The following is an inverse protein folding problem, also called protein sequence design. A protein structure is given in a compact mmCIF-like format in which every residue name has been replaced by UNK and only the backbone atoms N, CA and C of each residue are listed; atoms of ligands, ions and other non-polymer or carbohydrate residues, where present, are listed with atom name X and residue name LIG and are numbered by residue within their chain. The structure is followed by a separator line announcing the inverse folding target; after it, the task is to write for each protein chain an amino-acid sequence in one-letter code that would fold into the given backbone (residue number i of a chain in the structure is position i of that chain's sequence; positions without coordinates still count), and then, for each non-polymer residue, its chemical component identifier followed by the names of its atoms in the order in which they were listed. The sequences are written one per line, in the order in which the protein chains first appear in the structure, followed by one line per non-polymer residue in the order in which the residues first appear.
data_IF_186070895212
#
_entry.id   IF_186070895212
#
_cell.length_a   1.000
_cell.length_b   1.000
_cell.length_c   1.000
_cell.angle_alpha   90.00
_cell.angle_beta   90.00
_cell.angle_gamma   90.00
#
_symmetry.space_group_name_H-M   'P 1'
#
loop_
_entity.id
_entity.type
_entity.pdbx_description
1 polymer ?
#
# COMPACT_ATOMS: atom_id res chain seq x y z
N UNK A 1 -24.37 -6.65 -2.39
CA UNK A 1 -25.49 -6.68 -1.90
C UNK A 1 -26.10 -6.98 -0.75
N UNK A 2 -24.65 -7.27 -0.02
CA UNK A 2 -26.00 -6.93 1.20
C UNK A 2 -25.47 -5.35 2.45
N UNK A 3 -24.50 -4.77 1.36
CA UNK A 3 -24.75 -3.01 1.56
C UNK A 3 -24.65 -2.35 0.37
N UNK A 4 -25.65 -2.04 0.10
CA UNK A 4 -26.50 -0.82 -0.95
C UNK A 4 -25.81 0.00 -1.28
N UNK A 5 -25.16 1.08 -0.13
CA UNK A 5 -24.72 2.08 0.29
C UNK A 5 -23.50 2.05 0.22
N UNK A 6 -22.35 0.79 0.24
CA UNK A 6 -21.31 1.10 -0.06
C UNK A 6 -20.47 2.08 -1.09
N UNK A 7 -19.45 2.79 -0.17
CA UNK A 7 -18.68 4.13 -1.17
C UNK A 7 -17.38 3.61 -1.30
N UNK A 8 -16.90 2.92 -0.76
CA UNK A 8 -14.99 2.51 -1.52
C UNK A 8 -14.91 1.40 -0.29
N UNK A 9 -13.45 0.65 -1.01
CA UNK A 9 -12.85 0.10 -0.54
C UNK A 9 -11.10 0.20 -0.25
N UNK A 10 -10.88 -0.13 0.88
CA UNK A 10 -9.79 -0.44 1.50
C UNK A 10 -9.12 -1.30 1.06
N UNK A 11 -8.18 -1.90 0.35
CA UNK A 11 -7.45 -3.24 0.30
C UNK A 11 -6.01 -3.00 0.78
N UNK A 12 -5.29 -4.11 1.54
CA UNK A 12 -4.04 -4.64 1.90
C UNK A 12 -3.06 -4.65 1.02
N UNK A 13 -3.36 -4.66 0.22
CA UNK A 13 -2.56 -4.58 -1.38
C UNK A 13 -3.13 -4.40 -2.39
N UNK A 14 -2.20 -4.07 -3.80
CA UNK A 14 -2.64 -4.06 -4.82
C UNK A 14 -3.39 -4.65 -5.87
N UNK A 15 -2.80 -5.69 -5.33
CA UNK A 15 -3.58 -6.66 -6.12
C UNK A 15 -4.65 -7.59 -5.66
N UNK A 16 -5.11 -7.37 -4.71
CA UNK A 16 -6.97 -7.22 -4.25
C UNK A 16 -7.36 -6.34 -4.58
N UNK A 17 -6.57 -4.87 -4.29
CA UNK A 17 -7.21 -3.97 -4.76
C UNK A 17 -7.57 -3.61 -6.82
N UNK A 18 -7.05 -4.58 -7.45
CA UNK A 18 -7.67 -4.96 -8.80
C UNK A 18 -8.55 -5.86 -8.85
N UNK A 19 -8.18 -6.77 -8.04
CA UNK A 19 -9.37 -8.13 -8.17
C UNK A 19 -10.90 -7.10 -7.56
N UNK A 20 -10.83 -6.65 -6.83
CA UNK A 20 -12.10 -6.02 -6.33
C UNK A 20 -12.72 -4.66 -7.12
N UNK A 21 -11.58 -4.33 -8.03
CA UNK A 21 -12.06 -3.16 -9.12
C UNK A 21 -12.87 -3.89 -10.35
N UNK A 22 -12.26 -4.88 -10.75
CA UNK A 22 -13.30 -5.53 -11.72
C UNK A 22 -14.26 -5.86 -11.20
N UNK A 23 -14.54 -6.79 -9.90
CA UNK A 23 -15.48 -7.25 -9.19
C UNK A 23 -16.55 -5.93 -9.41
N UNK A 24 -16.08 -4.48 -9.01
CA UNK A 24 -17.38 -3.23 -9.16
C UNK A 24 -17.58 -3.23 -10.00
N UNK A 25 -16.38 -3.08 -11.87
CA UNK A 25 -17.03 -3.10 -13.01
C UNK A 25 -18.21 -3.83 -13.07
N UNK A 26 -17.92 -5.26 -13.22
CA UNK A 26 -18.72 -6.23 -13.20
C UNK A 26 -20.14 -6.14 -12.68
N UNK A 27 -19.93 -5.67 -11.87
CA UNK A 27 -21.35 -5.09 -10.76
C UNK A 27 -22.27 -3.50 -11.50
N UNK A 28 -22.03 -3.13 -12.57
CA UNK A 28 -21.97 -1.75 -13.12
C UNK A 28 -21.88 -0.52 -11.70
N UNK A 29 -20.74 -0.30 -11.08
CA UNK A 29 -20.70 0.59 -9.44
C UNK A 29 -19.70 1.41 -9.51
N UNK A 30 -18.46 0.93 -10.77
CA UNK A 30 -17.35 1.80 -11.04
C UNK A 30 -17.60 3.47 -10.68
N UNK A 31 -18.97 3.84 -10.76
CA UNK A 31 -19.04 4.99 -10.69
C UNK A 31 -19.37 5.56 -9.24
N UNK A 32 -19.90 4.61 -8.16
CA UNK A 32 -20.55 4.95 -7.13
C UNK A 32 -19.53 4.25 -5.95
N UNK A 33 -18.36 3.45 -6.56
CA UNK A 33 -17.86 2.50 -5.43
C UNK A 33 -15.87 2.81 -5.64
N UNK A 34 -15.28 3.53 -4.85
CA UNK A 34 -14.04 3.87 -5.18
C UNK A 34 -12.86 2.65 -4.65
N UNK A 35 -11.83 2.78 -5.19
CA UNK A 35 -11.14 1.54 -4.67
C UNK A 35 -9.61 1.97 -4.63
N UNK A 36 -9.28 1.70 -3.46
CA UNK A 36 -7.71 2.17 -2.69
C UNK A 36 -7.17 0.81 -2.49
N UNK A 37 -5.89 0.84 -2.93
CA UNK A 37 -4.90 -0.21 -2.64
C UNK A 37 -3.82 0.13 -1.89
N UNK A 38 -2.55 -1.00 -2.01
CA UNK A 38 -1.52 -0.82 -1.27
C UNK A 38 -0.25 -1.18 -1.54
N UNK A 39 0.99 -0.85 -1.75
CA UNK A 39 2.24 -1.01 -2.06
C UNK A 39 2.36 -0.46 -3.60
N UNK A 40 1.74 0.28 -4.01
CA UNK A 40 2.19 1.29 -5.45
C UNK A 40 2.78 0.61 -6.61
N UNK A 41 2.40 -0.62 -6.78
CA UNK A 41 2.57 -1.86 -8.06
C UNK A 41 2.54 -1.13 -9.54
N UNK A 42 2.91 -1.35 -10.94
CA UNK A 42 3.21 -0.78 -11.68
C UNK A 42 1.51 -0.81 -12.08
N UNK A 43 0.85 -2.05 -12.25
CA UNK A 43 -0.12 -2.21 -12.86
C UNK A 43 -1.52 -1.34 -11.95
N UNK A 44 -1.39 -1.20 -10.78
CA UNK A 44 -2.31 -0.17 -10.15
C UNK A 44 -1.85 1.24 -10.20
N UNK A 45 -0.54 1.66 -10.33
CA UNK A 45 -0.84 3.16 -11.23
C UNK A 45 -0.99 3.00 -12.28
N UNK A 46 -0.50 2.32 -13.23
CA UNK A 46 -1.53 2.64 -14.34
C UNK A 46 -3.15 2.29 -14.31
N UNK A 47 -3.48 1.74 -12.79
CA UNK A 47 -5.19 1.98 -13.19
C UNK A 47 -5.38 2.89 -12.35
N UNK A 48 -4.51 3.59 -11.44
CA UNK A 48 -4.86 5.16 -11.05
C UNK A 48 -4.77 6.19 -11.79
N UNK A 49 -3.61 6.12 -12.74
CA UNK A 49 -3.35 6.95 -14.19
C UNK A 49 -5.06 6.70 -14.83
N UNK A 50 -5.73 5.91 -15.47
CA UNK A 50 -6.61 5.76 -15.87
C UNK A 50 -7.76 6.11 -15.36
N UNK A 51 -7.78 6.09 -14.15
CA UNK A 51 -9.01 6.74 -13.26
C UNK A 51 -9.64 5.54 -12.86
N UNK A 52 -9.16 4.39 -12.57
CA UNK A 52 -10.13 3.27 -12.20
C UNK A 52 -9.75 3.00 -10.29
N UNK A 53 -8.15 2.40 -10.09
CA UNK A 53 -8.68 3.08 -8.96
C UNK A 53 -8.30 4.46 -8.51
N UNK A 54 -8.70 5.04 -7.43
CA UNK A 54 -9.12 6.58 -6.26
C UNK A 54 -7.81 6.45 -6.63
N UNK A 55 -6.79 5.80 -5.45
CA UNK A 55 -5.09 5.80 -4.82
C UNK A 55 -4.65 4.19 -5.04
N UNK A 56 -3.37 4.19 -5.08
CA UNK A 56 -3.23 3.32 -4.16
C UNK A 56 -1.12 4.24 -3.07
N UNK A 57 -1.36 3.50 -1.97
CA UNK A 57 -0.39 3.97 -1.03
C UNK A 57 1.15 3.44 -1.43
N UNK A 58 2.17 3.82 -1.49
CA UNK A 58 3.37 3.35 -1.85
C UNK A 58 4.76 3.23 -0.59
N UNK A 59 5.31 2.37 -0.49
CA UNK A 59 5.44 2.15 0.44
C UNK A 59 7.03 2.20 0.15
N UNK A 60 8.10 2.87 0.54
CA UNK A 60 9.62 3.49 0.55
C UNK A 60 10.30 2.00 1.15
N UNK A 61 9.87 1.44 -0.46
CA UNK A 61 11.21 -0.33 0.08
C UNK A 61 12.49 -0.89 -0.08
N UNK A 62 12.94 0.78 -0.89
CA UNK A 62 14.65 1.34 -0.70
C UNK A 62 15.18 1.35 1.05
N UNK A 63 14.37 2.56 1.49
CA UNK A 63 14.27 2.88 2.90
C UNK A 63 14.51 2.14 3.84
N UNK A 64 12.95 1.11 4.14
CA UNK A 64 12.96 0.10 4.47
C UNK A 64 14.08 -1.45 4.68
N UNK A 65 14.77 -1.20 3.33
CA UNK A 65 15.87 -2.22 2.95
C UNK A 65 16.81 -1.79 3.51
N UNK A 66 17.28 -0.60 3.67
CA UNK A 66 18.16 0.14 4.04
C UNK A 66 18.23 0.39 5.72
N UNK A 67 17.12 0.14 6.07
CA UNK A 67 16.75 0.50 7.67
C UNK A 67 16.88 -1.11 7.79
N UNK A 68 16.54 -1.83 7.79
CA UNK A 68 16.41 -3.41 8.25
C UNK A 68 17.89 -3.99 8.04
N UNK A 69 18.75 -3.60 6.92
CA UNK A 69 20.22 -3.58 7.28
C UNK A 69 21.01 -3.01 8.29
N UNK A 70 20.67 -1.87 8.71
CA UNK A 70 21.21 -1.04 9.23
C UNK A 70 20.74 -1.93 10.86
N UNK A 71 19.55 -1.79 11.39
CA UNK A 71 19.44 -2.54 12.40
C UNK A 71 19.90 -3.96 13.01
N UNK A 72 19.87 -4.74 11.72
CA UNK A 72 20.46 -6.14 12.18
C UNK A 72 22.25 -5.96 12.03
N UNK A 73 22.93 -5.19 11.27
CA UNK A 73 23.94 -4.55 11.71
C UNK A 73 24.59 -4.20 13.06
N UNK A 74 23.57 -3.24 13.53
CA UNK A 74 23.62 -2.84 14.85
C UNK A 74 23.46 -3.87 15.92
N UNK A 75 22.49 -4.83 16.03
CA UNK A 75 21.96 -5.45 16.40
C UNK A 75 23.11 -6.49 16.73
N UNK A 76 23.81 -6.45 15.87
CA UNK A 76 25.37 -7.67 15.52
C UNK A 76 26.37 -7.14 16.83
N UNK A 77 26.44 -5.89 16.04
CA UNK A 77 27.91 -5.34 17.01
C UNK A 77 27.57 -5.04 18.38
N UNK A 78 26.30 -4.74 19.14
CA UNK A 78 25.43 -4.18 20.50
C UNK A 78 25.72 -5.76 20.97
N UNK A 79 25.68 -6.72 20.22
CA UNK A 79 25.82 -7.80 20.93
C UNK A 79 23.71 -8.45 21.73
N UNK A 80 22.84 -7.49 21.11
CA UNK A 80 21.69 -7.74 21.14
C UNK A 80 21.21 -8.76 21.33
N UNK A 81 19.99 -9.30 21.99
CA UNK A 81 19.37 -11.05 22.14
C UNK A 81 17.72 -10.07 22.44
N UNK A 82 16.99 -10.61 21.20
CA UNK A 82 15.84 -11.11 21.69
C UNK A 82 15.30 -11.30 23.26
N UNK A 83 14.89 -10.21 23.54
CA UNK A 83 13.68 -10.50 25.00
C UNK A 83 12.38 -10.39 24.64
N UNK A 84 11.75 -11.82 24.74
CA UNK A 84 9.99 -11.07 24.86
C UNK A 84 9.30 -10.27 25.37
N UNK A 85 10.47 -9.76 26.58
CA UNK A 85 9.59 -9.12 27.61
C UNK A 85 9.92 -7.47 27.56
N UNK A 86 10.86 -7.31 26.72
CA UNK A 86 11.55 -5.72 26.06
C UNK A 86 10.27 -5.06 25.09
N UNK A 87 10.17 -4.38 25.35
CA UNK A 87 9.97 -3.00 23.97
C UNK A 87 11.05 -3.44 23.01
N UNK A 88 10.18 -3.18 21.85
CA UNK A 88 10.89 -3.77 20.59
C UNK A 88 10.95 -2.53 19.93
N UNK A 89 12.91 -2.42 19.51
CA UNK A 89 12.59 -1.26 18.86
C UNK A 89 12.13 -0.81 17.44
N UNK A 90 11.68 -0.25 17.28
CA UNK A 90 11.06 0.26 15.90
C UNK A 90 11.29 1.45 14.99
N UNK A 91 11.41 1.13 13.94
CA UNK A 91 11.92 2.38 12.92
C UNK A 91 10.79 2.85 12.22
N UNK A 92 10.15 3.78 11.68
CA UNK A 92 9.25 4.39 11.08
C UNK A 92 9.91 4.81 9.62
N UNK A 93 9.48 4.30 9.45
CA UNK A 93 9.54 4.91 7.23
C UNK A 93 8.62 5.40 6.67
N UNK A 94 8.76 6.17 5.92
CA UNK A 94 7.65 7.03 5.57
C UNK A 94 6.65 6.38 4.41
N UNK A 95 5.65 6.52 4.32
CA UNK A 95 4.62 5.97 2.59
C UNK A 95 4.30 7.24 2.12
N UNK A 96 3.88 6.77 0.89
CA UNK A 96 3.67 7.88 -0.27
C UNK A 96 1.95 7.92 -0.65
N UNK A 97 1.56 8.55 -0.70
CA UNK A 97 0.21 8.44 -1.31
C UNK A 97 0.24 8.54 -2.74
N UNK A 98 0.00 7.75 -3.85
CA UNK A 98 -0.32 7.85 -5.60
C UNK A 98 -1.66 7.94 -5.78
N UNK A 99 -2.13 9.08 -6.26
CA UNK A 99 -3.27 10.09 -6.87
C UNK A 99 -3.54 10.00 -8.51
N UNK A 100 -4.19 10.24 -8.96
CA UNK A 100 -4.63 10.72 -10.38
C UNK A 100 -3.20 12.27 -10.78
N UNK A 101 -3.43 12.76 -10.05
CA UNK A 101 -2.96 14.31 -9.73
C UNK A 101 -1.10 14.18 -9.68
N UNK A 102 -0.67 12.84 -9.06
CA UNK A 102 0.58 13.03 -9.14
C UNK A 102 1.22 11.41 -9.51
N UNK A 103 0.51 10.46 -10.10
CA UNK A 103 0.91 9.60 -10.57
C UNK A 103 1.93 9.52 -11.58
N UNK A 104 2.11 10.29 -12.31
CA UNK A 104 2.86 10.71 -13.74
C UNK A 104 4.39 10.94 -12.73
N UNK A 105 4.59 11.32 -11.25
CA UNK A 105 5.65 11.49 -11.09
C UNK A 105 6.48 9.83 -10.70
N UNK A 106 5.25 8.95 -10.47
CA UNK A 106 5.99 7.78 -9.68
C UNK A 106 5.83 6.30 -11.27
N UNK A 107 5.68 7.02 -12.08
CA UNK A 107 5.51 5.56 -13.42
C UNK A 107 6.85 5.16 -13.93
#
# INVERSE_FOLDING_TARGET
QSNPDLKAFYCANDTMALGVYEAVVNAGKQDQVMVVGTDAIANAKESVKNGEMAATVGQDNVGIGVACCELAVKAVKDGWKADPSAEMPVEYIDSFLVTKDNVDDYL
#
